data_IF_772246685841
#
_entry.id   IF_772246685841
#
_cell.length_a   1.000
_cell.length_b   1.000
_cell.length_c   1.000
_cell.angle_alpha   90.00
_cell.angle_beta   90.00
_cell.angle_gamma   90.00
#
_symmetry.space_group_name_H-M   'P 1'
#
loop_
_entity.id
_entity.type
_entity.pdbx_description
1 polymer ?
#
# COMPACT_ATOMS: atom_id res chain seq x y z
N UNK A 1 -28.92 -9.94 -5.95
CA UNK A 1 -27.22 -9.44 -5.55
C UNK A 1 -27.42 -8.08 -6.59
N UNK A 2 -27.30 -6.99 -5.46
CA UNK A 2 -26.64 -6.14 -6.09
C UNK A 2 -25.37 -5.36 -5.30
N UNK A 3 -24.93 -4.35 -6.23
CA UNK A 3 -23.37 -3.88 -6.23
C UNK A 3 -23.34 -2.76 -5.36
N UNK A 4 -24.60 -1.50 -5.03
CA UNK A 4 -24.59 -1.06 -4.15
C UNK A 4 -25.51 -0.49 -3.30
N UNK A 5 -25.71 -0.01 -2.50
CA UNK A 5 -26.69 0.16 -0.98
C UNK A 5 -28.22 0.54 -1.85
N UNK A 6 -27.53 1.79 -2.71
CA UNK A 6 -28.71 2.91 -3.34
C UNK A 6 -29.44 1.70 -4.37
N UNK A 7 -28.92 0.33 -5.51
CA UNK A 7 -29.33 -0.26 -6.01
C UNK A 7 -30.48 -0.98 -5.02
N UNK A 8 -29.49 -1.32 -3.73
CA UNK A 8 -30.91 -2.53 -3.02
C UNK A 8 -32.13 -1.85 -2.56
N UNK A 9 -31.55 -0.39 -2.22
CA UNK A 9 -32.72 0.20 -1.36
C UNK A 9 -33.75 0.34 -2.54
N UNK A 10 -33.61 1.00 -3.99
CA UNK A 10 -34.50 1.22 -4.71
C UNK A 10 -35.05 0.06 -5.24
N UNK A 11 -34.48 -1.41 -5.39
CA UNK A 11 -35.02 -2.11 -5.45
C UNK A 11 -36.32 -2.64 -4.59
N UNK A 12 -35.83 -2.37 -3.56
CA UNK A 12 -36.64 -2.56 -2.27
C UNK A 12 -37.89 -1.89 -2.41
N UNK A 13 -37.70 -0.73 -2.85
CA UNK A 13 -39.18 0.25 -2.78
C UNK A 13 -39.61 -0.22 -4.24
N UNK A 14 -39.31 -0.54 -5.32
CA UNK A 14 -40.18 -1.63 -5.96
C UNK A 14 -40.96 -2.55 -6.25
N UNK A 15 -40.03 -3.63 -4.89
CA UNK A 15 -40.93 -4.79 -4.25
C UNK A 15 -42.13 -4.39 -3.75
N UNK A 16 -42.05 -3.48 -2.47
CA UNK A 16 -42.97 -3.25 -1.85
C UNK A 16 -44.17 -2.34 -2.40
N UNK A 17 -43.95 -1.87 -3.87
CA UNK A 17 -44.63 -1.04 -4.75
C UNK A 17 -45.62 -1.92 -5.17
N UNK A 18 -44.99 -3.41 -5.33
CA UNK A 18 -45.74 -4.63 -5.89
C UNK A 18 -46.34 -5.29 -5.37
N UNK A 19 -46.20 -5.21 -4.01
CA UNK A 19 -46.65 -6.12 -3.07
C UNK A 19 -45.53 -7.51 -2.54
N UNK A 20 -44.35 -7.39 -2.95
CA UNK A 20 -43.75 -8.86 -2.34
C UNK A 20 -42.51 -8.62 -1.18
N UNK A 21 -43.17 -9.59 -0.30
CA UNK A 21 -42.72 -9.34 0.74
C UNK A 21 -40.87 -9.42 0.21
N UNK A 22 -40.06 -9.35 1.17
CA UNK A 22 -38.76 -9.04 1.02
C UNK A 22 -38.13 -9.15 2.40
N UNK A 23 -36.92 -9.24 2.49
CA UNK A 23 -35.74 -8.24 3.31
C UNK A 23 -34.84 -8.46 2.98
N UNK A 24 -34.21 -7.22 3.35
CA UNK A 24 -33.15 -6.27 2.62
C UNK A 24 -31.54 -6.65 3.67
N UNK A 25 -30.46 -7.06 3.25
CA UNK A 25 -29.62 -7.19 3.39
C UNK A 25 -28.10 -6.11 3.30
N UNK A 26 -27.52 -4.97 3.50
CA UNK A 26 -26.86 -4.34 3.15
C UNK A 26 -26.33 -4.01 4.13
N UNK A 27 -25.62 -2.94 4.53
CA UNK A 27 -24.31 -2.93 5.00
C UNK A 27 -25.04 -1.71 6.75
N UNK A 28 -25.96 -1.13 5.95
CA UNK A 28 -26.36 -0.35 7.23
C UNK A 28 -27.56 -1.88 8.49
N UNK A 29 -27.47 -3.05 8.07
CA UNK A 29 -28.74 -3.83 8.88
C UNK A 29 -27.25 -4.80 9.44
N UNK A 30 -26.26 -4.70 9.85
CA UNK A 30 -25.13 -6.00 10.02
C UNK A 30 -25.77 -6.52 11.24
N UNK A 31 -26.22 -5.93 12.56
CA UNK A 31 -27.01 -6.29 13.41
C UNK A 31 -27.55 -7.81 13.27
N UNK A 32 -28.67 -7.71 12.24
CA UNK A 32 -29.47 -8.45 11.77
C UNK A 32 -29.12 -9.31 10.71
N UNK A 33 -28.04 -9.14 10.49
CA UNK A 33 -27.21 -10.30 9.12
C UNK A 33 -27.91 -11.36 9.61
N UNK A 34 -27.69 -12.30 10.20
CA UNK A 34 -27.80 -13.76 10.81
C UNK A 34 -28.96 -14.06 10.52
N UNK A 35 -30.15 -13.32 11.67
CA UNK A 35 -31.21 -13.75 11.44
C UNK A 35 -32.06 -13.44 9.58
N UNK A 36 -31.41 -12.58 8.87
CA UNK A 36 -32.04 -12.20 7.68
C UNK A 36 -31.33 -13.90 6.79
N UNK A 37 -30.09 -14.08 7.16
CA UNK A 37 -29.57 -15.23 6.58
C UNK A 37 -30.57 -16.56 6.76
N UNK A 38 -30.43 -16.94 8.05
CA UNK A 38 -30.97 -17.57 8.84
C UNK A 38 -32.51 -18.07 7.69
N UNK A 39 -33.39 -16.96 7.12
CA UNK A 39 -34.44 -17.00 6.63
C UNK A 39 -34.71 -16.70 5.42
N UNK A 40 -33.28 -16.90 4.43
CA UNK A 40 -33.29 -16.28 3.10
C UNK A 40 -33.11 -18.07 2.59
N UNK A 41 -33.73 -19.03 2.87
CA UNK A 41 -33.49 -20.42 2.29
C UNK A 41 -34.71 -20.46 2.27
N UNK A 42 -36.30 -20.57 2.74
CA UNK A 42 -37.23 -20.62 3.46
C UNK A 42 -38.12 -20.71 1.88
N UNK A 43 -38.84 -21.54 1.76
CA UNK A 43 -39.28 -21.41 0.40
C UNK A 43 -40.14 -20.34 0.44
N UNK A 44 -40.28 -19.60 -0.56
CA UNK A 44 -40.97 -18.09 -0.83
C UNK A 44 -40.32 -16.88 -0.76
N UNK A 45 -39.07 -16.94 0.17
CA UNK A 45 -38.14 -15.98 0.54
C UNK A 45 -37.44 -15.24 -0.45
N UNK A 46 -37.97 -14.16 -0.02
CA UNK A 46 -36.86 -13.56 -1.15
C UNK A 46 -36.38 -12.02 -0.13
N UNK A 47 -34.58 -12.30 -0.93
CA UNK A 47 -33.67 -11.43 0.37
C UNK A 47 -32.58 -10.72 -1.24
N UNK A 48 -33.07 -9.59 -0.91
CA UNK A 48 -31.92 -8.07 -1.50
C UNK A 48 -31.07 -8.50 -0.88
N UNK A 49 -29.76 -8.42 -1.43
CA UNK A 49 -28.50 -8.64 -0.42
C UNK A 49 -27.44 -8.03 -1.47
N UNK A 50 -26.66 -6.65 -1.02
CA UNK A 50 -25.18 -6.59 -1.62
C UNK A 50 -24.40 -7.73 -1.52
N UNK A 51 -23.24 -7.56 -2.53
CA UNK A 51 -22.30 -8.69 -2.76
C UNK A 51 -21.39 -9.38 -1.54
N UNK A 52 -21.53 -7.96 -0.55
CA UNK A 52 -20.25 -8.26 0.49
C UNK A 52 -20.89 -8.84 1.71
N UNK A 53 -22.34 -8.73 1.64
CA UNK A 53 -23.12 -9.02 2.97
C UNK A 53 -23.89 -10.19 2.63
N UNK A 54 -23.43 -11.15 3.81
CA UNK A 54 -23.82 -12.67 4.34
C UNK A 54 -22.34 -13.30 4.04
N UNK A 55 -21.43 -12.80 3.53
CA UNK A 55 -20.56 -13.54 3.44
C UNK A 55 -19.51 -14.32 4.68
N UNK A 56 -19.46 -15.53 4.26
CA UNK A 56 -19.26 -16.97 5.15
C UNK A 56 -20.12 -17.40 5.65
N UNK A 57 -21.19 -16.69 5.66
CA UNK A 57 -22.55 -17.85 6.19
C UNK A 57 -23.54 -18.59 5.11
N UNK A 58 -23.28 -19.62 5.67
CA UNK A 58 -24.39 -20.84 4.81
C UNK A 58 -25.39 -20.32 4.58
N UNK A 59 -26.61 -20.45 3.48
CA UNK A 59 -28.14 -20.35 3.49
C UNK A 59 -28.43 -22.09 3.72
N UNK A 60 -29.11 -22.35 4.59
CA UNK A 60 -29.95 -23.62 4.69
C UNK A 60 -31.12 -23.21 4.15
N UNK A 61 -31.42 -24.72 2.92
CA UNK A 61 -33.06 -24.48 2.18
C UNK A 61 -33.35 -25.42 3.28
N UNK A 62 -34.61 -25.06 2.91
CA UNK A 62 -35.65 -26.26 3.74
C UNK A 62 -36.32 -27.20 2.54
N UNK A 63 -37.11 -28.45 2.89
CA UNK A 63 -37.36 -29.06 2.30
C UNK A 63 -38.43 -28.68 0.81
N UNK A 64 -39.06 -28.21 1.40
CA UNK A 64 -39.98 -27.46 -0.10
C UNK A 64 -39.29 -26.42 -1.47
N UNK A 65 -38.29 -25.51 -0.65
CA UNK A 65 -37.36 -24.77 -1.60
C UNK A 65 -36.08 -26.11 -2.21
N UNK A 66 -36.06 -26.51 -1.66
CA UNK A 66 -35.14 -28.06 -2.38
C UNK A 66 -35.57 -28.84 -3.14
N UNK A 67 -36.96 -29.10 -2.84
CA UNK A 67 -38.16 -30.07 -3.69
C UNK A 67 -38.21 -28.97 -5.31
N UNK A 68 -38.62 -27.54 -5.07
CA UNK A 68 -38.71 -26.56 -6.55
C UNK A 68 -37.34 -26.00 -7.12
N UNK A 69 -36.30 -26.85 -6.59
CA UNK A 69 -35.10 -26.18 -6.96
C UNK A 69 -33.94 -25.63 -6.70
N UNK A 70 -34.24 -25.00 -5.64
CA UNK A 70 -33.44 -24.73 -4.43
C UNK A 70 -33.06 -23.18 -4.62
N UNK A 71 -32.36 -22.35 -4.57
CA UNK A 71 -31.77 -20.92 -4.15
C UNK A 71 -31.58 -20.32 -5.70
N UNK A 72 -32.27 -19.62 -6.22
CA UNK A 72 -32.32 -18.76 -7.33
C UNK A 72 -31.70 -18.01 -6.87
N UNK A 73 -29.93 -17.39 -7.83
CA UNK A 73 -29.65 -16.03 -6.94
C UNK A 73 -30.38 -15.40 -9.32
N UNK A 74 -30.26 -13.82 -8.46
CA UNK A 74 -30.28 -12.92 -9.55
C UNK A 74 -29.54 -12.00 -8.93
N UNK A 75 -28.55 -11.52 -9.89
CA UNK A 75 -27.96 -10.62 -10.41
C UNK A 75 -27.94 -9.36 -11.06
N UNK A 76 -28.08 -8.25 -10.30
CA UNK A 76 -29.28 -7.22 -11.11
C UNK A 76 -28.02 -6.28 -12.22
N UNK A 77 -26.88 -6.59 -11.93
CA UNK A 77 -25.34 -6.08 -12.59
C UNK A 77 -24.33 -7.06 -12.33
N UNK A 78 -23.16 -6.98 -13.13
CA UNK A 78 -22.10 -6.94 -13.06
C UNK A 78 -20.83 -6.72 -12.32
N UNK A 79 -20.14 -7.45 -11.90
CA UNK A 79 -19.22 -6.56 -10.67
C UNK A 79 -18.18 -6.72 -11.33
N UNK A 80 -16.84 -5.42 -11.00
CA UNK A 80 -15.39 -5.59 -11.94
C UNK A 80 -14.65 -6.77 -11.98
N UNK A 81 -14.96 -7.85 -11.43
CA UNK A 81 -14.34 -8.91 -11.17
C UNK A 81 -15.34 -10.21 -11.22
N UNK A 82 -14.68 -10.87 -11.92
CA UNK A 82 -15.29 -12.50 -12.42
C UNK A 82 -15.38 -12.78 -11.25
N UNK A 83 -14.63 -12.71 -10.09
CA UNK A 83 -14.54 -13.50 -8.72
C UNK A 83 -15.53 -13.41 -8.13
N UNK A 84 -15.84 -11.55 -8.00
CA UNK A 84 -16.63 -11.23 -6.98
C UNK A 84 -18.54 -12.32 -7.55
N UNK A 85 -18.46 -12.09 -8.88
CA UNK A 85 -20.12 -12.52 -9.59
C UNK A 85 -19.67 -13.88 -9.07
N UNK A 86 -18.77 -14.70 -9.06
CA UNK A 86 -18.71 -16.10 -8.72
C UNK A 86 -19.04 -16.62 -7.13
N UNK A 87 -18.67 -15.63 -6.55
CA UNK A 87 -18.73 -15.67 -4.67
C UNK A 87 -20.17 -15.41 -5.01
N UNK A 88 -21.18 -14.53 -5.61
CA UNK A 88 -22.76 -14.50 -5.85
C UNK A 88 -23.25 -15.34 -5.83
N UNK A 89 -22.70 -16.50 -7.43
CA UNK A 89 -23.30 -17.75 -7.57
C UNK A 89 -23.21 -18.52 -6.92
N UNK A 90 -21.99 -18.73 -6.84
CA UNK A 90 -21.84 -19.91 -5.34
C UNK A 90 -22.87 -19.77 -3.97
N UNK A 91 -23.37 -18.96 -3.87
CA UNK A 91 -24.31 -18.78 -2.95
C UNK A 91 -25.65 -20.36 -3.27
N UNK A 92 -25.76 -20.06 -4.00
CA UNK A 92 -26.57 -21.10 -4.73
C UNK A 92 -25.36 -22.59 -5.20
N UNK A 93 -25.96 -23.72 -5.03
CA UNK A 93 -26.10 -24.99 -4.84
C UNK A 93 -24.99 -25.99 -4.13
N UNK A 94 -24.97 -25.26 -2.91
CA UNK A 94 -24.34 -25.67 -2.19
C UNK A 94 -24.56 -27.00 -1.05
N UNK A 95 -23.43 -27.71 -0.62
CA UNK A 95 -24.00 -29.04 0.11
C UNK A 95 -24.71 -30.02 -0.51
N UNK A 96 -24.72 -30.13 -1.71
CA UNK A 96 -25.15 -30.73 -2.97
C UNK A 96 -26.76 -30.48 -2.67
N UNK A 97 -27.15 -29.36 -2.69
CA UNK A 97 -28.18 -28.44 -2.81
C UNK A 97 -28.66 -28.15 -4.47
N UNK A 98 -29.78 -28.13 -4.84
CA UNK A 98 -29.72 -28.12 -6.58
C UNK A 98 -29.68 -26.34 -6.37
N UNK A 99 -29.60 -25.54 -7.11
CA UNK A 99 -30.12 -24.19 -7.03
C UNK A 99 -29.45 -23.41 -9.15
N UNK A 100 -30.00 -22.53 -9.26
CA UNK A 100 -29.82 -21.23 -10.59
C UNK A 100 -29.27 -20.26 -9.89
N UNK A 101 -28.60 -20.00 -11.12
CA UNK A 101 -28.22 -18.19 -10.76
C UNK A 101 -28.14 -17.54 -12.96
N UNK A 102 -28.61 -16.47 -12.43
CA UNK A 102 -28.85 -15.46 -13.30
C UNK A 102 -28.69 -14.13 -12.71
N UNK A 103 -27.73 -13.58 -14.27
CA UNK A 103 -27.73 -12.41 -13.91
C UNK A 103 -28.60 -11.53 -15.06
N UNK A 104 -28.89 -10.16 -14.71
CA UNK A 104 -29.52 -9.27 -16.07
C UNK A 104 -28.94 -8.37 -15.49
N UNK A 105 -28.52 -7.74 -16.82
CA UNK A 105 -27.46 -6.46 -17.25
C UNK A 105 -28.09 -5.89 -18.03
N UNK A 106 -27.48 -4.85 -18.33
CA UNK A 106 -27.91 -3.24 -18.92
C UNK A 106 -26.60 -3.29 -19.90
N UNK A 107 -26.49 -2.91 -20.96
CA UNK A 107 -25.23 -2.07 -22.08
C UNK A 107 -25.01 -0.68 -21.41
N UNK A 108 -25.95 0.02 -20.55
CA UNK A 108 -25.72 1.09 -20.39
C UNK A 108 -25.11 0.84 -18.31
N UNK A 109 -24.99 -0.37 -17.96
CA UNK A 109 -24.29 -0.27 -16.73
C UNK A 109 -22.84 -0.46 -17.02
N UNK A 110 -22.03 0.66 -16.15
CA UNK A 110 -20.36 1.32 -16.15
C UNK A 110 -19.87 0.24 -16.41
N UNK A 111 -19.79 -1.22 -15.90
CA UNK A 111 -18.59 -2.35 -16.66
C UNK A 111 -18.66 -2.44 -18.39
N UNK A 112 -19.96 -1.79 -19.05
CA UNK A 112 -20.11 -1.90 -20.32
C UNK A 112 -19.68 -0.88 -21.05
N UNK A 113 -20.17 0.25 -20.38
CA UNK A 113 -19.93 1.98 -20.82
C UNK A 113 -18.65 2.02 -21.12
N UNK A 114 -17.70 1.72 -20.32
CA UNK A 114 -16.59 1.96 -19.80
C UNK A 114 -15.40 1.01 -20.66
N UNK A 115 -15.77 -0.55 -21.06
CA UNK A 115 -15.31 -1.19 -21.89
C UNK A 115 -15.52 -1.75 -22.79
N UNK A 116 -16.83 -1.68 -22.98
CA UNK A 116 -17.31 -2.89 -24.18
C UNK A 116 -18.64 -1.70 -25.49
N UNK A 117 -18.99 -1.37 -24.85
CA UNK A 117 -20.44 -0.48 -25.07
C UNK A 117 -20.67 -0.08 -26.65
N UNK A 118 -19.74 0.66 -27.45
CA UNK A 118 -19.63 1.37 -28.28
C UNK A 118 -20.00 0.73 -29.59
N UNK A 119 -18.91 -0.66 -29.73
CA UNK A 119 -19.40 -1.25 -31.41
C UNK A 119 -20.40 -2.65 -30.87
N UNK A 120 -20.43 -3.00 -29.52
CA UNK A 120 -21.70 -3.47 -29.73
C UNK A 120 -23.08 -2.79 -29.45
N UNK A 121 -23.01 -1.53 -28.81
CA UNK A 121 -24.15 -0.71 -28.84
C UNK A 121 -24.38 -0.63 -30.58
N UNK A 122 -23.39 0.10 -30.81
CA UNK A 122 -23.60 0.16 -32.80
C UNK A 122 -24.12 -1.28 -33.82
N UNK A 123 -23.30 -1.93 -32.75
CA UNK A 123 -23.99 -3.60 -33.91
C UNK A 123 -25.02 -3.80 -33.21
N UNK A 124 -26.02 -3.71 -32.48
CA UNK A 124 -27.23 -3.60 -31.61
C UNK A 124 -28.21 -2.89 -32.55
N UNK A 125 -27.94 -1.49 -32.22
CA UNK A 125 -28.81 -0.67 -33.34
C UNK A 125 -28.37 -0.91 -34.48
N UNK A 126 -27.83 -1.27 -35.54
CA UNK A 126 -27.42 -2.07 -36.63
C UNK A 126 -28.66 -3.02 -37.18
N UNK A 127 -29.05 -3.98 -35.71
CA UNK A 127 -29.56 -5.28 -36.05
C UNK A 127 -31.22 -4.57 -35.66
N UNK A 128 -31.51 -3.46 -35.22
CA UNK A 128 -32.70 -3.04 -35.37
C UNK A 128 -33.77 -4.05 -33.79
N UNK A 129 -32.80 -3.83 -32.95
CA UNK A 129 -33.26 -4.38 -31.78
C UNK A 129 -33.84 -3.93 -31.27
N UNK A 130 -35.37 -3.99 -30.68
CA UNK A 130 -35.91 -3.01 -29.40
C UNK A 130 -35.02 -2.59 -28.06
N UNK A 131 -34.95 -1.27 -27.92
CA UNK A 131 -34.66 -1.46 -26.14
C UNK A 131 -34.96 -1.84 -25.14
N UNK A 132 -36.03 -2.39 -25.19
CA UNK A 132 -36.92 -3.39 -24.33
C UNK A 132 -36.75 -4.69 -24.45
N UNK A 133 -36.14 -5.41 -25.73
CA UNK A 133 -36.35 -6.47 -25.48
C UNK A 133 -34.65 -7.12 -24.73
N UNK A 134 -35.14 -8.38 -24.26
CA UNK A 134 -34.05 -9.28 -23.64
C UNK A 134 -33.27 -9.85 -24.72
N UNK A 135 -31.64 -9.79 -24.57
CA UNK A 135 -30.55 -10.20 -25.37
C UNK A 135 -30.23 -11.19 -24.81
N UNK A 136 -30.28 -12.69 -25.24
CA UNK A 136 -29.61 -13.95 -24.73
C UNK A 136 -29.08 -14.19 -25.86
N UNK A 137 -27.20 -13.66 -26.06
CA UNK A 137 -25.74 -14.17 -27.15
C UNK A 137 -25.14 -14.84 -26.46
N UNK A 138 -24.16 -15.62 -26.97
CA UNK A 138 -22.98 -15.61 -26.08
C UNK A 138 -21.73 -14.45 -26.65
N UNK A 139 -21.79 -13.96 -27.35
CA UNK A 139 -21.04 -12.61 -28.13
C UNK A 139 -20.97 -11.51 -26.73
N UNK A 140 -22.48 -11.19 -26.01
CA UNK A 140 -22.30 -10.45 -25.16
C UNK A 140 -21.54 -11.35 -23.84
N UNK A 141 -21.57 -12.33 -23.32
CA UNK A 141 -21.41 -12.90 -22.27
C UNK A 141 -19.61 -13.04 -22.70
N UNK A 142 -18.88 -13.12 -23.79
CA UNK A 142 -17.73 -13.15 -24.05
C UNK A 142 -17.29 -11.63 -23.57
N UNK A 143 -17.88 -10.72 -24.47
CA UNK A 143 -17.70 -9.08 -24.10
C UNK A 143 -17.60 -8.61 -22.72
N UNK A 144 -18.32 -8.94 -21.90
CA UNK A 144 -18.44 -9.16 -20.59
C UNK A 144 -17.22 -9.30 -19.80
N UNK A 145 -17.10 -11.08 -20.33
CA UNK A 145 -15.77 -11.44 -19.67
C UNK A 145 -14.70 -10.24 -19.94
N UNK A 146 -14.34 -10.10 -21.13
CA UNK A 146 -13.12 -9.59 -21.67
C UNK A 146 -13.21 -7.83 -20.99
N UNK A 147 -14.44 -7.32 -20.89
CA UNK A 147 -14.37 -5.98 -19.97
C UNK A 147 -13.56 -6.50 -18.89
N UNK A 148 -14.28 -7.23 -17.85
CA UNK A 148 -13.89 -7.84 -16.79
C UNK A 148 -12.37 -8.25 -16.37
N UNK A 149 -11.87 -8.78 -17.64
CA UNK A 149 -10.32 -9.19 -17.32
C UNK A 149 -9.42 -7.83 -17.77
N UNK A 150 -9.82 -7.26 -18.47
CA UNK A 150 -9.21 -5.38 -18.83
C UNK A 150 -9.42 -5.00 -17.49
N UNK A 151 -10.20 -4.86 -16.66
CA UNK A 151 -10.23 -3.75 -15.55
C UNK A 151 -9.26 -4.92 -14.15
N UNK A 152 -9.54 -6.30 -14.40
CA UNK A 152 -8.36 -7.48 -13.45
C UNK A 152 -7.18 -6.92 -13.98
N UNK A 153 -6.38 -6.98 -14.64
CA UNK A 153 -5.37 -6.98 -15.42
C UNK A 153 -4.65 -5.06 -14.93
N UNK A 154 -5.69 -4.14 -15.44
CA UNK A 154 -5.33 -2.94 -14.97
C UNK A 154 -5.02 -2.83 -13.59
N UNK A 155 -6.22 -3.67 -12.14
CA UNK A 155 -6.01 -3.10 -11.35
C UNK A 155 -4.74 -4.22 -10.58
N UNK A 156 -4.34 -4.99 -11.09
CA UNK A 156 -3.49 -5.79 -10.71
C UNK A 156 -2.00 -5.25 -11.34
N UNK A 157 -1.78 -4.42 -11.93
CA UNK A 157 -0.52 -3.65 -12.02
C UNK A 157 -0.71 -2.30 -11.32
N UNK A 158 -1.47 -2.19 -10.97
CA UNK A 158 -1.70 -1.06 -9.71
C UNK A 158 -1.13 -1.35 -8.77
N UNK A 159 -1.73 -2.53 -8.41
CA UNK A 159 -0.93 -3.31 -7.16
C UNK A 159 -0.10 -3.91 -7.04
N UNK A 160 0.36 -4.40 -7.91
CA UNK A 160 1.91 -4.70 -8.07
C UNK A 160 3.23 -3.84 -8.54
N UNK A 161 2.33 -2.60 -8.81
CA UNK A 161 3.61 -1.37 -8.42
C UNK A 161 3.42 -0.92 -6.99
N UNK A 162 2.36 -0.76 -6.50
CA UNK A 162 2.57 -0.62 -5.33
C UNK A 162 3.25 -2.00 -4.32
N UNK A 163 3.16 -3.20 -4.60
CA UNK A 163 4.01 -4.03 -3.89
C UNK A 163 5.44 -3.91 -3.92
N UNK A 164 5.57 -3.08 -4.98
CA UNK A 164 7.28 -2.73 -5.67
C UNK A 164 7.47 -1.86 -4.55
N UNK A 165 7.01 -0.53 -4.67
CA UNK A 165 7.56 0.46 -3.97
C UNK A 165 7.17 -0.22 -1.93
N UNK A 166 6.61 -0.69 -1.79
CA UNK A 166 5.94 -1.10 -0.09
C UNK A 166 7.54 -2.18 -0.31
N UNK A 167 7.97 -2.97 -0.50
CA UNK A 167 9.15 -3.75 -0.97
C UNK A 167 10.10 -2.87 -0.51
N UNK A 168 10.75 -1.73 -1.41
CA UNK A 168 11.96 -1.12 -0.83
C UNK A 168 11.67 -0.25 0.65
N UNK A 169 9.99 0.21 0.26
CA UNK A 169 9.97 1.04 2.02
C UNK A 169 10.60 -0.24 3.26
N UNK A 170 9.85 -1.57 3.12
CA UNK A 170 10.09 -2.71 4.26
C UNK A 170 11.75 -2.80 4.13
N UNK A 171 12.47 -3.21 3.27
CA UNK A 171 14.03 -3.50 3.56
C UNK A 171 14.78 -2.18 4.16
N UNK A 172 14.11 -0.81 4.00
CA UNK A 172 15.16 -0.05 4.59
C UNK A 172 14.41 0.02 6.21
N UNK A 173 12.78 0.17 6.45
CA UNK A 173 12.40 -0.12 7.79
C UNK A 173 13.20 -1.19 8.29
N UNK A 174 13.53 -2.81 7.52
CA UNK A 174 14.12 -3.74 8.72
C UNK A 174 15.60 -3.32 8.93
N UNK A 175 16.23 -2.23 8.37
CA UNK A 175 17.73 -2.17 8.97
C UNK A 175 17.67 -0.87 9.77
N UNK A 176 16.55 0.36 9.35
CA UNK A 176 16.66 1.15 10.76
C UNK A 176 15.98 0.43 11.95
N UNK A 177 14.90 -0.29 11.90
CA UNK A 177 14.60 -1.10 13.33
C UNK A 177 15.40 -1.78 13.67
N UNK A 178 16.59 -2.36 12.85
CA UNK A 178 17.60 -3.27 13.88
C UNK A 178 18.64 -2.85 14.68
N UNK A 179 19.01 -1.55 13.57
CA UNK A 179 19.81 -0.68 14.61
C UNK A 179 18.71 0.34 16.15
N UNK A 180 17.94 0.68 15.30
CA UNK A 180 17.32 0.92 16.59
C UNK A 180 16.77 -0.31 17.96
N UNK A 181 16.94 -1.20 17.37
CA UNK A 181 16.91 -2.44 18.58
C UNK A 181 18.45 -2.65 19.31
N UNK A 182 18.97 -2.34 18.64
CA UNK A 182 20.48 -2.55 18.67
C UNK A 182 20.46 -1.54 20.07
N UNK A 183 20.30 -0.14 19.93
CA UNK A 183 20.14 1.00 20.89
C UNK A 183 19.41 0.67 21.77
N UNK A 184 18.23 0.59 21.50
CA UNK A 184 17.17 -0.13 23.01
C UNK A 184 17.50 -1.37 23.80
N UNK A 185 18.12 -2.22 22.98
CA UNK A 185 18.61 -3.30 23.89
C UNK A 185 19.76 -2.87 24.63
N UNK A 186 20.25 -2.19 24.56
CA UNK A 186 21.01 -1.30 25.74
C UNK A 186 22.89 -1.69 25.15
N UNK A 187 23.08 -2.53 23.72
CA UNK A 187 24.68 -2.24 23.25
C UNK A 187 25.65 -1.01 23.21
N UNK A 188 26.49 -1.08 23.63
CA UNK A 188 27.75 -0.26 23.73
C UNK A 188 28.33 0.03 22.34
N UNK A 189 26.89 1.14 22.18
CA UNK A 189 27.28 1.95 21.11
C UNK A 189 28.83 2.57 20.29
N UNK A 190 29.66 3.11 21.87
CA UNK A 190 30.68 3.68 21.22
C UNK A 190 31.41 3.54 20.07
N UNK A 191 31.58 2.16 19.69
CA UNK A 191 32.01 1.78 18.61
C UNK A 191 31.55 1.99 17.08
N UNK A 192 30.06 2.23 17.23
CA UNK A 192 29.24 2.65 16.30
C UNK A 192 29.73 4.00 16.00
N UNK A 193 29.42 4.90 17.24
CA UNK A 193 29.82 6.45 17.12
C UNK A 193 30.80 6.58 16.84
N UNK A 194 31.87 5.99 16.90
CA UNK A 194 33.36 6.31 16.71
C UNK A 194 33.51 6.08 15.17
N UNK A 195 32.70 5.19 14.65
CA UNK A 195 32.97 5.02 13.11
C UNK A 195 32.30 5.70 12.63
N UNK A 196 31.42 6.36 12.85
CA UNK A 196 30.34 8.05 12.09
C UNK A 196 31.24 8.69 11.80
N UNK A 197 31.92 9.24 13.65
CA UNK A 197 32.67 10.28 13.53
C UNK A 197 33.99 10.04 12.32
N UNK A 198 34.69 8.91 12.66
CA UNK A 198 35.55 8.68 11.66
C UNK A 198 35.06 8.30 10.10
N UNK A 199 33.96 8.14 9.79
CA UNK A 199 33.10 8.43 8.01
C UNK A 199 32.76 9.68 8.10
N UNK A 200 32.63 10.80 8.81
CA UNK A 200 32.12 12.24 8.48
C UNK A 200 33.53 13.07 8.34
N UNK A 201 34.86 12.21 8.67
CA UNK A 201 35.94 12.83 8.74
C UNK A 201 36.39 12.44 7.23
N UNK A 202 36.32 11.30 7.28
CA UNK A 202 36.63 10.99 5.83
C UNK A 202 35.87 11.64 4.78
N UNK A 203 34.49 11.36 4.77
CA UNK A 203 33.75 12.29 4.05
C UNK A 203 34.13 13.77 3.53
N UNK A 204 34.66 14.23 4.48
CA UNK A 204 34.93 16.02 4.27
C UNK A 204 35.74 15.95 4.23
N UNK A 205 36.98 15.34 4.21
CA UNK A 205 38.41 15.57 2.83
C UNK A 205 38.41 14.97 1.89
N UNK A 206 37.42 13.68 2.24
CA UNK A 206 37.22 12.94 0.05
C UNK A 206 36.66 13.92 -0.77
N UNK A 207 35.64 15.15 -0.18
CA UNK A 207 34.83 16.25 -0.35
C UNK A 207 35.21 17.53 -0.76
N UNK A 208 36.15 17.84 -0.06
CA UNK A 208 37.21 19.24 -0.15
C UNK A 208 38.21 19.17 -0.87
N UNK A 209 38.81 17.98 -0.37
CA UNK A 209 40.18 18.15 -1.13
C UNK A 209 40.45 17.03 -2.44
N UNK A 210 38.87 15.86 -2.73
CA UNK A 210 39.26 15.51 -3.69
C UNK A 210 40.21 14.56 -4.32
N UNK A 211 40.97 14.25 -5.37
CA UNK A 211 42.04 14.10 -6.13
C UNK A 211 43.22 15.32 -6.33
N UNK A 212 43.50 15.75 -5.61
CA UNK A 212 44.74 17.31 -5.17
C UNK A 212 45.58 16.46 -4.18
N UNK A 213 46.87 16.49 -4.80
CA UNK A 213 47.65 15.78 -4.08
C UNK A 213 48.48 17.21 -3.08
N UNK A 214 48.56 17.97 -4.20
CA UNK A 214 49.31 19.33 -3.57
C UNK A 214 48.62 20.25 -2.17
N UNK A 215 48.90 19.95 -1.30
CA UNK A 215 48.08 20.54 -0.01
C UNK A 215 48.36 22.05 -0.07
N UNK A 216 48.49 22.96 -0.86
CA UNK A 216 48.87 24.19 -1.37
C UNK A 216 47.40 24.79 -2.02
N UNK A 217 47.19 23.83 -2.41
CA UNK A 217 45.77 24.03 -3.59
C UNK A 217 44.46 23.09 -2.66
N UNK A 218 44.67 22.75 -1.48
CA UNK A 218 43.61 21.85 -0.70
C UNK A 218 42.14 22.76 -0.13
N UNK A 219 41.08 22.94 -0.45
CA UNK A 219 39.87 23.30 0.04
C UNK A 219 40.15 23.61 1.33
N UNK A 220 40.58 24.46 1.97
CA UNK A 220 40.39 24.38 3.56
C UNK A 220 39.42 24.51 4.03
N UNK A 221 38.86 25.81 3.43
CA UNK A 221 37.50 26.60 3.26
C UNK A 221 36.45 25.37 3.86
N UNK A 222 36.57 25.06 2.34
CA UNK A 222 35.18 24.02 2.57
C UNK A 222 35.43 23.17 3.55
N UNK A 223 36.59 22.53 3.88
CA UNK A 223 36.66 21.04 4.57
C UNK A 223 36.36 21.91 6.33
N UNK A 224 36.49 23.15 6.38
CA UNK A 224 36.31 23.57 7.68
C UNK A 224 34.73 23.67 7.72
N UNK A 225 33.64 24.25 6.75
CA UNK A 225 32.76 24.91 6.42
C UNK A 225 32.05 23.05 6.47
N UNK A 226 32.38 21.88 6.53
CA UNK A 226 31.56 20.71 6.47
C UNK A 226 31.84 20.04 7.56
N UNK A 227 33.40 19.93 8.35
CA UNK A 227 33.61 19.63 9.22
C UNK A 227 33.17 20.25 10.56
N UNK A 228 33.56 21.39 11.02
CA UNK A 228 33.30 21.64 12.09
C UNK A 228 32.02 22.26 12.49
N UNK A 229 31.27 22.44 12.26
CA UNK A 229 29.37 22.43 12.33
C UNK A 229 28.95 20.80 13.15
N UNK A 230 29.49 20.00 12.78
CA UNK A 230 29.63 18.46 13.39
C UNK A 230 30.45 18.03 14.02
N UNK A 231 31.88 18.47 14.13
CA UNK A 231 33.03 18.09 15.07
C UNK A 231 33.65 19.55 15.34
N UNK A 232 33.42 20.18 16.35
CA UNK A 232 33.93 21.22 16.85
C UNK A 232 35.65 20.84 17.04
N UNK A 233 36.07 20.38 16.04
CA UNK A 233 37.88 20.69 16.08
C UNK A 233 38.50 22.58 16.06
N UNK A 234 39.85 22.29 16.13
CA UNK A 234 40.21 23.83 15.98
C UNK A 234 40.03 23.28 13.85
N UNK A 235 39.98 25.06 13.48
CA UNK A 235 39.86 25.29 11.79
C UNK A 235 41.56 24.65 11.83
N UNK A 236 41.05 24.00 10.09
CA UNK A 236 42.01 23.16 9.59
C UNK A 236 43.01 24.34 8.74
N UNK A 237 44.47 25.10 8.80
CA UNK A 237 45.10 25.40 8.44
C UNK A 237 46.00 25.51 7.46
N UNK A 238 46.34 25.67 6.34
CA UNK A 238 47.79 25.37 5.96
C UNK A 238 48.69 26.33 6.90
N UNK A 239 49.95 24.84 7.05
CA UNK A 239 50.77 25.23 8.59
C UNK A 239 51.89 24.31 7.87
N UNK A 240 53.24 24.69 8.26
CA UNK A 240 54.44 24.15 8.04
C UNK A 240 54.21 22.65 8.31
N UNK A 241 53.73 21.67 9.13
CA UNK A 241 53.15 20.28 9.18
C UNK A 241 52.55 19.74 8.19
N UNK A 242 51.50 20.67 7.99
CA UNK A 242 50.33 20.30 6.53
C UNK A 242 51.43 20.30 5.21
N UNK A 243 51.81 21.19 5.12
CA UNK A 243 52.39 21.13 3.72
C UNK A 243 53.71 19.85 3.40
N UNK A 244 53.77 19.24 4.46
CA UNK A 244 54.46 17.77 4.41
C UNK A 244 53.65 16.75 4.41
N UNK A 245 52.30 16.86 4.65
CA UNK A 245 51.48 15.80 4.56
C UNK A 245 50.60 15.66 3.40
N UNK A 246 50.43 14.02 2.90
CA UNK A 246 49.78 13.63 2.31
C UNK A 246 48.23 13.74 2.82
N UNK A 247 47.16 13.83 1.52
CA UNK A 247 45.72 13.36 2.24
C UNK A 247 45.30 12.27 2.63
N UNK A 248 46.21 11.27 3.10
CA UNK A 248 45.91 10.29 3.96
C UNK A 248 46.20 10.45 5.43
N UNK A 249 47.73 11.03 5.92
CA UNK A 249 48.04 11.53 6.59
C UNK A 249 47.07 12.38 7.40
N UNK A 250 46.90 13.66 6.40
CA UNK A 250 45.74 14.72 6.97
C UNK A 250 44.34 13.76 7.80
N UNK A 251 43.51 12.61 7.23
CA UNK A 251 42.73 11.91 7.38
C UNK A 251 42.98 11.55 9.01
N UNK A 252 44.03 10.95 9.12
CA UNK A 252 44.39 10.07 10.24
C UNK A 252 44.55 11.17 11.39
N UNK A 253 45.23 12.30 10.91
CA UNK A 253 45.21 13.48 11.90
C UNK A 253 44.06 14.14 12.57
N UNK A 254 42.98 14.21 11.64
CA UNK A 254 41.55 14.57 11.59
C UNK A 254 40.68 13.37 12.72
N UNK A 255 40.97 12.24 11.99
CA UNK A 255 40.29 11.00 12.95
C UNK A 255 40.90 10.98 14.24
N UNK A 256 41.90 11.43 14.52
CA UNK A 256 42.94 10.69 16.15
C UNK A 256 42.33 12.32 16.41
N UNK A 257 42.30 13.66 16.40
CA UNK A 257 41.35 14.33 17.10
C UNK A 257 39.98 14.34 17.20
N UNK A 258 39.60 13.95 16.29
CA UNK A 258 38.03 13.94 17.12
C UNK A 258 38.08 12.80 17.70
N UNK A 259 38.46 11.75 17.51
CA UNK A 259 38.47 10.59 18.53
C UNK A 259 38.83 10.99 20.14
N UNK A 260 40.05 11.83 19.87
CA UNK A 260 40.50 12.53 21.08
C UNK A 260 39.01 13.73 21.91
N UNK A 261 38.57 14.24 21.19
CA UNK A 261 37.50 15.06 21.13
C UNK A 261 36.09 14.76 22.03
N UNK A 262 36.13 13.12 21.59
CA UNK A 262 35.24 12.45 21.77
C UNK A 262 35.61 11.67 23.34
N UNK A 263 36.90 11.32 23.55
CA UNK A 263 37.18 10.77 24.81
C UNK A 263 37.16 12.03 25.61
N UNK A 264 38.01 12.95 25.48
CA UNK A 264 37.68 14.39 26.44
C UNK A 264 35.96 14.12 26.98
N UNK A 265 35.23 14.20 26.17
CA UNK A 265 33.87 14.07 26.59
C UNK A 265 33.36 13.10 27.66
N UNK A 266 33.76 12.39 27.00
CA UNK A 266 33.56 10.65 27.72
C UNK A 266 34.16 11.20 28.90
N UNK A 267 35.28 11.50 29.31
CA UNK A 267 35.99 11.69 30.86
C UNK A 267 35.20 12.91 31.53
N UNK A 268 34.46 13.55 31.26
CA UNK A 268 33.74 14.51 31.81
C UNK A 268 32.25 14.20 32.62
N UNK A 269 32.00 13.03 32.70
CA UNK A 269 31.16 12.04 33.12
C UNK A 269 32.03 11.27 34.48
N UNK A 270 30.81 11.30 35.67
CA UNK A 270 31.56 10.64 36.76
C UNK A 270 31.40 9.08 36.56
N UNK A 271 30.34 8.71 35.94
CA UNK A 271 30.34 6.98 36.09
C UNK A 271 30.02 6.91 34.44
N UNK A 272 31.28 5.98 33.49
CA UNK A 272 30.91 5.31 31.90
C UNK A 272 29.54 4.77 31.86
N UNK A 273 28.86 4.71 32.55
CA UNK A 273 27.65 3.92 32.67
C UNK A 273 26.63 5.21 31.71
N UNK A 274 26.68 6.59 32.34
CA UNK A 274 25.96 7.91 31.88
C UNK A 274 26.26 8.38 30.73
N UNK A 275 27.67 8.47 30.12
CA UNK A 275 27.47 8.75 28.79
C UNK A 275 27.18 7.75 28.00
N UNK A 276 26.66 6.31 28.02
CA UNK A 276 26.34 5.15 26.87
C UNK A 276 24.84 5.55 27.30
N UNK A 277 23.98 5.73 28.50
CA UNK A 277 22.73 6.39 28.47
C UNK A 277 22.14 7.68 27.32
N UNK A 278 22.96 8.66 27.79
CA UNK A 278 23.22 9.74 26.74
C UNK A 278 22.87 9.58 25.06
N UNK A 279 24.07 8.75 25.03
CA UNK A 279 24.23 8.34 23.54
C UNK A 279 22.74 7.42 23.08
N UNK A 280 22.00 6.39 24.22
CA UNK A 280 21.33 6.10 23.75
C UNK A 280 20.03 6.62 23.27
N UNK A 281 20.24 7.75 24.49
CA UNK A 281 18.35 8.84 23.99
C UNK A 281 19.33 9.33 23.13
N UNK A 282 19.97 10.05 22.84
CA UNK A 282 20.50 10.98 21.37
C UNK A 282 20.43 9.86 20.25
N UNK A 283 20.93 8.70 20.10
CA UNK A 283 20.44 7.77 18.93
C UNK A 283 19.24 7.53 18.47
N UNK A 284 18.39 7.36 19.90
CA UNK A 284 16.90 7.05 19.32
C UNK A 284 16.10 8.06 18.42
N UNK A 285 16.87 9.40 19.34
CA UNK A 285 15.44 10.58 18.84
C UNK A 285 16.16 10.85 18.01
N UNK A 286 17.66 10.65 17.15
CA UNK A 286 17.91 11.16 16.05
C UNK A 286 16.95 9.73 14.72
N UNK A 287 17.85 9.08 15.04
CA UNK A 287 16.74 7.75 14.78
C UNK A 287 15.54 8.16 14.01
N UNK A 288 14.53 8.40 15.03
CA UNK A 288 13.46 8.25 15.01
C UNK A 288 12.86 9.73 14.36
N UNK A 289 13.29 10.79 14.30
CA UNK A 289 13.30 12.29 13.98
C UNK A 289 13.91 11.88 12.05
N UNK A 290 14.59 11.40 12.21
CA UNK A 290 15.17 10.58 11.01
C UNK A 290 14.52 9.90 9.88
N UNK A 291 13.75 9.04 10.61
CA UNK A 291 13.33 7.93 10.26
C UNK A 291 11.82 8.42 9.41
N UNK A 292 11.61 9.54 10.22
CA UNK A 292 10.03 9.89 10.49
C UNK A 292 10.05 10.88 8.95
N UNK A 293 10.98 11.99 9.09
CA UNK A 293 11.31 12.72 7.58
C UNK A 293 11.58 11.96 6.64
N UNK A 294 12.11 11.01 6.44
CA UNK A 294 12.34 9.76 5.29
C UNK A 294 11.29 9.32 4.91
N UNK A 295 10.16 8.77 5.59
CA UNK A 295 9.13 7.95 5.24
C UNK A 295 8.52 9.29 4.29
N UNK A 296 8.43 10.82 4.94
CA UNK A 296 7.16 11.81 4.32
C UNK A 296 8.43 11.78 2.77
N UNK A 297 9.17 12.13 3.00
CA UNK A 297 10.46 12.08 1.28
C UNK A 297 10.06 11.31 0.27
N UNK A 298 9.93 9.90 1.10
CA UNK A 298 9.58 8.81 0.30
C UNK A 298 8.22 8.74 -0.33
N UNK A 299 7.50 9.34 0.38
CA UNK A 299 6.10 9.19 -0.21
C UNK A 299 5.97 10.74 -1.36
N UNK A 300 6.68 11.59 -1.29
CA UNK A 300 6.89 12.99 -1.84
C UNK A 300 7.74 11.97 -2.97
N UNK A 301 8.38 11.42 -3.38
CA UNK A 301 9.42 10.80 -4.12
C UNK A 301 8.17 9.76 -4.87
N UNK A 302 7.61 8.75 -4.49
CA UNK A 302 6.65 8.23 -4.93
C UNK A 302 5.55 9.07 -5.35
N UNK A 303 4.77 10.20 -5.22
CA UNK A 303 4.29 10.72 -5.70
C UNK A 303 4.75 11.19 -7.22
N UNK A 304 5.78 12.14 -7.19
CA UNK A 304 6.21 13.22 -8.08
C UNK A 304 6.98 11.75 -9.28
N UNK A 305 7.13 10.42 -8.91
CA UNK A 305 6.91 9.32 -9.93
C UNK A 305 6.12 8.99 -10.95
N UNK A 306 5.11 9.03 -9.82
CA UNK A 306 3.75 9.20 -10.44
C UNK A 306 3.24 9.80 -11.62
N UNK A 307 3.55 11.55 -10.60
CA UNK A 307 3.43 12.12 -12.32
C UNK A 307 4.32 12.41 -13.28
N UNK A 308 5.71 12.23 -13.44
CA UNK A 308 6.26 11.78 -14.64
C UNK A 308 5.66 10.84 -15.59
N UNK A 309 5.04 9.49 -14.96
CA UNK A 309 4.70 8.84 -16.30
C UNK A 309 3.28 9.33 -16.87
N UNK A 310 3.05 10.46 -16.47
CA UNK A 310 1.97 11.41 -17.59
C UNK A 310 2.34 12.18 -18.35
N UNK A 311 3.58 13.10 -18.26
CA UNK A 311 4.44 13.48 -19.00
C UNK A 311 5.21 12.72 -20.50
N UNK A 312 4.93 11.30 -20.39
CA UNK A 312 5.45 10.77 -21.49
C UNK A 312 4.42 10.23 -22.59
#
# INVERSE_FOLDING_TARGET
GTITIETSEMLSQMLRRRGVPHKVLNAKFHELEAEIVAGAGVHGAVTIATNMAGRGTDIKLDDEARALGGLKIIGTERHESRRIDNQLRGRSGRQGDPGESRFYISLEDDLMRLFGSEKLMSMFNALGVPENEQIEHKMLSSAIEKAQKKIETNNYGIRENLLKYDEVSNEQREVIYAERMQVLNGENMRGVIMKMLTDIVEGAVDMSIGDEQSPEKWNFKELNELLLPIIPLKPVELNDEIRGMKKDQLKHALKEAATKLYEAKEAEFPDGEQIREVERVVLLKVIDNKWMSHIDDMEQLRQGIGLQAYGQ
#
